data_IF_781435142594
#
_entry.id   IF_781435142594
#
_cell.length_a   1.000
_cell.length_b   1.000
_cell.length_c   1.000
_cell.angle_alpha   90.00
_cell.angle_beta   90.00
_cell.angle_gamma   90.00
#
_symmetry.space_group_name_H-M   'P 1'
#
loop_
_entity.id
_entity.type
_entity.pdbx_description
1 polymer ?
#
# COMPACT_ATOMS: atom_id res chain seq x y z
N UNK A 1 3.03 -0.52 21.48
CA UNK A 1 2.33 -1.27 20.76
C UNK A 1 1.83 -1.68 18.93
N UNK A 2 2.98 -2.28 18.58
CA UNK A 2 2.69 -2.54 17.08
C UNK A 2 1.56 -2.74 16.62
N UNK A 3 1.14 -2.78 15.34
CA UNK A 3 -0.10 -3.53 14.85
C UNK A 3 0.24 -5.20 14.08
N UNK A 4 1.50 -4.94 14.20
CA UNK A 4 1.96 -6.87 14.03
C UNK A 4 2.18 -7.32 15.42
N UNK A 5 2.46 -6.68 16.12
CA UNK A 5 2.79 -7.89 17.54
C UNK A 5 1.02 -7.95 17.95
N UNK A 6 0.02 -6.83 18.02
CA UNK A 6 -1.13 -6.98 18.60
C UNK A 6 -1.83 -8.11 17.54
N UNK A 7 -1.49 -7.93 16.41
CA UNK A 7 -2.29 -9.05 15.46
C UNK A 7 -1.74 -10.60 15.80
N UNK A 8 -0.40 -10.48 16.28
CA UNK A 8 0.30 -11.93 16.19
C UNK A 8 -0.26 -12.27 17.53
N UNK A 9 -0.62 -11.99 18.57
CA UNK A 9 -0.82 -11.52 19.89
C UNK A 9 -2.41 -12.21 20.01
N UNK A 10 -3.31 -11.48 19.57
CA UNK A 10 -4.96 -12.14 18.62
C UNK A 10 -4.26 -13.56 18.10
N UNK A 11 -3.75 -13.69 17.06
CA UNK A 11 -3.78 -14.88 16.80
C UNK A 11 -3.17 -15.89 17.44
N UNK A 12 -2.17 -16.23 18.85
CA UNK A 12 -1.77 -16.77 19.39
C UNK A 12 -2.26 -17.14 20.38
N UNK A 13 -3.57 -15.89 21.10
CA UNK A 13 -4.67 -16.64 21.74
C UNK A 13 -5.40 -17.54 21.64
N UNK A 14 -5.97 -17.18 19.79
CA UNK A 14 -6.82 -17.75 19.43
C UNK A 14 -8.02 -16.93 19.62
N UNK A 15 -8.20 -15.99 19.73
CA UNK A 15 -9.26 -14.57 19.25
C UNK A 15 -9.20 -14.45 17.73
N UNK A 16 -8.06 -14.69 17.36
CA UNK A 16 -8.08 -14.52 15.71
C UNK A 16 -8.07 -15.76 15.21
N UNK A 17 -8.84 -16.65 13.86
CA UNK A 17 -8.15 -17.98 13.63
C UNK A 17 -7.55 -17.59 12.24
N UNK A 18 -6.46 -17.78 12.17
CA UNK A 18 -5.60 -18.14 11.15
C UNK A 18 -5.41 -19.38 10.61
N UNK A 19 -4.64 -19.71 9.56
CA UNK A 19 -3.65 -21.10 9.17
C UNK A 19 -2.70 -20.99 9.60
N UNK A 20 -2.07 -22.36 10.10
CA UNK A 20 -0.56 -22.47 10.61
C UNK A 20 0.06 -21.78 9.90
N UNK A 21 0.92 -21.64 8.36
CA UNK A 21 1.58 -21.15 7.66
C UNK A 21 1.49 -19.87 7.54
N UNK A 22 0.37 -18.77 8.10
CA UNK A 22 0.43 -17.58 8.62
C UNK A 22 0.89 -17.49 10.00
N UNK A 23 0.55 -18.33 10.70
CA UNK A 23 1.19 -17.77 12.23
C UNK A 23 2.78 -18.55 12.06
N UNK A 24 3.40 -19.32 11.35
CA UNK A 24 4.55 -19.12 11.50
C UNK A 24 5.26 -18.20 10.82
N UNK A 25 4.83 -17.44 10.01
CA UNK A 25 5.49 -16.34 9.65
C UNK A 25 5.32 -15.04 10.36
N UNK A 26 4.14 -14.66 11.45
CA UNK A 26 4.31 -14.24 12.31
C UNK A 26 4.81 -14.17 13.37
N UNK A 27 5.00 -15.61 13.78
CA UNK A 27 5.87 -15.91 14.68
C UNK A 27 7.58 -15.43 13.91
N UNK A 28 7.97 -15.87 12.58
CA UNK A 28 9.21 -15.34 12.55
C UNK A 28 9.36 -14.06 12.29
N UNK A 29 8.37 -13.07 12.37
CA UNK A 29 8.56 -11.34 12.04
C UNK A 29 8.63 -11.27 13.51
N UNK A 30 7.99 -11.53 14.44
CA UNK A 30 8.22 -11.45 15.82
C UNK A 30 9.85 -11.31 16.52
N UNK A 31 10.06 -12.81 16.03
CA UNK A 31 11.29 -12.97 16.02
C UNK A 31 12.56 -12.39 16.04
N UNK A 32 12.17 -11.47 14.61
CA UNK A 32 13.37 -10.46 13.66
C UNK A 32 12.73 -9.34 14.86
N UNK A 33 12.04 -9.14 15.48
CA UNK A 33 11.49 -7.78 16.07
C UNK A 33 13.20 -8.07 17.30
N UNK A 34 12.96 -9.09 17.92
CA UNK A 34 14.04 -9.12 18.95
C UNK A 34 15.33 -9.41 18.43
N UNK A 35 15.92 -9.79 17.46
CA UNK A 35 17.30 -10.19 16.58
C UNK A 35 18.09 -8.91 16.26
N UNK A 36 17.56 -8.16 16.13
CA UNK A 36 17.49 -6.71 16.01
C UNK A 36 18.61 -7.11 14.56
N UNK A 37 18.21 -7.96 13.66
CA UNK A 37 18.88 -7.80 12.09
C UNK A 37 18.56 -6.70 11.51
N UNK A 38 17.27 -6.20 11.46
CA UNK A 38 16.42 -5.40 10.79
C UNK A 38 16.20 -3.91 11.94
N UNK A 39 16.29 -2.81 11.95
CA UNK A 39 15.29 -2.04 12.18
C UNK A 39 14.26 -1.99 11.86
N UNK A 40 13.74 -2.14 13.32
CA UNK A 40 11.54 -1.65 12.77
C UNK A 40 11.29 -0.50 13.06
N UNK A 41 11.03 0.20 12.00
CA UNK A 41 10.99 2.25 12.13
C UNK A 41 9.47 2.35 12.01
N UNK A 42 8.54 2.63 12.71
CA UNK A 42 6.64 2.64 12.36
C UNK A 42 6.52 3.94 11.57
N UNK A 43 7.07 4.72 11.49
CA UNK A 43 6.45 5.96 10.55
C UNK A 43 5.99 6.03 9.57
N UNK A 44 6.53 5.68 8.95
CA UNK A 44 6.45 5.32 7.27
C UNK A 44 4.86 4.49 7.25
N UNK A 45 5.04 3.44 8.21
CA UNK A 45 3.31 2.75 7.60
C UNK A 45 2.38 3.51 8.33
N UNK A 46 2.73 4.06 9.32
CA UNK A 46 1.57 5.18 10.62
C UNK A 46 1.15 6.27 9.65
N UNK A 47 1.84 6.82 8.86
CA UNK A 47 1.71 7.51 8.20
C UNK A 47 0.66 7.25 6.91
N UNK A 48 0.78 6.15 6.47
CA UNK A 48 -0.11 5.48 5.00
C UNK A 48 -1.04 4.96 5.90
N UNK A 49 -1.28 4.41 7.12
CA UNK A 49 -2.31 4.03 7.73
C UNK A 49 -3.38 5.08 8.10
N UNK A 50 -2.77 6.32 8.25
CA UNK A 50 -3.49 7.61 8.82
C UNK A 50 -3.88 8.35 7.83
N UNK A 51 -3.37 8.19 6.78
CA UNK A 51 -3.65 9.20 5.09
C UNK A 51 -5.14 8.07 5.22
N UNK A 52 -4.77 6.67 4.62
CA UNK A 52 -5.85 5.81 4.40
C UNK A 52 -7.14 6.43 5.17
N UNK A 53 -7.25 5.78 6.59
CA UNK A 53 -8.52 6.07 7.66
C UNK A 53 -8.72 7.34 8.03
N UNK A 54 -8.27 8.41 6.97
CA UNK A 54 -8.66 10.08 7.10
C UNK A 54 -9.00 10.44 6.34
N UNK A 55 -8.43 10.28 5.01
CA UNK A 55 -8.68 11.07 3.83
C UNK A 55 -9.48 9.58 2.69
N UNK A 56 -9.22 8.63 2.35
CA UNK A 56 -9.95 7.41 2.33
C UNK A 56 -11.43 7.19 1.88
N UNK A 57 -11.80 7.77 1.03
CA UNK A 57 -13.50 6.86 1.07
C UNK A 57 -13.53 5.71 -0.18
N UNK A 58 -14.26 5.02 0.87
CA UNK A 58 -14.49 3.38 -0.28
C UNK A 58 -15.35 3.81 -1.28
N UNK A 59 -14.93 2.86 -2.53
CA UNK A 59 -15.40 3.27 -4.03
C UNK A 59 -16.74 2.54 -4.20
N UNK A 60 -17.26 2.05 -3.52
CA UNK A 60 -18.16 0.67 -3.60
C UNK A 60 -19.02 0.68 -3.34
N UNK A 61 -20.44 0.18 -3.33
CA UNK A 61 -21.74 0.29 -2.89
C UNK A 61 -21.42 -1.29 -2.10
N UNK A 62 -22.08 -1.11 -0.99
CA UNK A 62 -23.31 -0.17 -0.30
C UNK A 62 -22.42 0.52 0.55
N UNK A 63 -21.06 0.61 0.55
CA UNK A 63 -20.35 1.49 1.65
C UNK A 63 -19.60 2.66 0.46
N UNK A 64 -19.95 3.11 -0.50
CA UNK A 64 -19.67 4.36 -1.28
C UNK A 64 -19.46 5.66 -0.42
N UNK A 65 -18.53 6.44 -0.13
CA UNK A 65 -18.27 7.76 0.04
C UNK A 65 -17.92 7.23 1.61
N UNK A 66 -17.95 6.41 2.48
CA UNK A 66 -18.13 6.00 3.66
C UNK A 66 -16.49 6.15 4.08
N UNK A 67 -15.63 6.08 5.06
CA UNK A 67 -14.46 6.22 5.46
C UNK A 67 -14.12 4.95 5.47
N UNK A 68 -12.72 5.39 4.79
CA UNK A 68 -12.01 3.46 5.07
C UNK A 68 -11.90 3.26 6.93
N UNK A 69 -11.93 2.20 6.95
CA UNK A 69 -11.68 1.75 7.68
C UNK A 69 -10.79 0.45 7.89
N UNK A 70 -9.22 0.44 8.28
CA UNK A 70 -8.82 -0.96 8.09
C UNK A 70 -9.03 -1.69 9.14
N UNK A 71 -8.95 -2.90 9.08
CA UNK A 71 -8.89 -3.87 10.20
C UNK A 71 -7.65 -4.49 10.55
N UNK A 72 -7.32 -5.07 11.49
CA UNK A 72 -6.31 -5.29 12.42
C UNK A 72 -4.84 -5.73 11.50
N UNK A 73 -5.30 -7.17 10.65
CA UNK A 73 -4.48 -7.58 9.90
C UNK A 73 -4.01 -6.61 8.84
N UNK A 74 -5.14 -5.75 7.99
CA UNK A 74 -4.79 -4.65 6.86
C UNK A 74 -3.39 -4.05 7.71
N UNK A 75 -3.43 -3.43 8.57
CA UNK A 75 -2.34 -2.62 9.39
C UNK A 75 -1.16 -3.17 9.73
N UNK A 76 -1.35 -4.63 10.23
CA UNK A 76 -0.07 -5.13 10.19
C UNK A 76 0.55 -5.30 9.17
N UNK A 77 0.08 -5.48 8.21
CA UNK A 77 0.35 -6.17 6.37
C UNK A 77 1.15 -4.32 5.87
N UNK A 78 0.25 -3.56 6.07
CA UNK A 78 1.33 -1.95 6.02
C UNK A 78 2.20 -1.89 7.06
N UNK A 79 2.21 -2.54 7.92
CA UNK A 79 3.28 -2.22 8.87
C UNK A 79 4.67 -2.97 9.02
N UNK A 80 4.55 -4.17 8.55
CA UNK A 80 5.33 -4.88 8.15
C UNK A 80 5.93 -4.61 6.86
N UNK A 81 5.32 -4.24 5.78
CA UNK A 81 5.85 -3.71 4.16
C UNK A 81 6.66 -2.98 4.55
N UNK A 82 6.55 -1.42 5.47
CA UNK A 82 6.80 -0.62 5.53
C UNK A 82 8.08 -0.26 6.76
N UNK A 83 8.06 -0.93 7.76
CA UNK A 83 8.77 -0.70 8.98
C UNK A 83 10.00 -1.56 9.09
N UNK A 84 10.23 -2.70 8.29
CA UNK A 84 11.34 -3.28 8.70
C UNK A 84 12.64 -2.47 7.26
N UNK A 85 13.70 -2.04 8.17
CA UNK A 85 14.55 -1.41 6.98
C UNK A 85 16.11 -1.54 7.48
N UNK A 86 16.58 -2.06 6.78
CA UNK A 86 18.02 -2.18 6.91
C UNK A 86 18.81 -0.98 7.62
N UNK A 87 19.50 -1.20 8.95
CA UNK A 87 20.28 -0.65 9.81
C UNK A 87 21.51 0.04 8.64
N UNK A 88 21.68 -0.07 8.27
CA UNK A 88 23.17 0.42 7.83
C UNK A 88 23.21 0.76 5.97
N UNK A 89 22.36 -0.24 5.31
CA UNK A 89 22.08 0.44 3.52
C UNK A 89 20.93 1.95 3.29
N UNK A 90 21.79 2.37 2.68
CA UNK A 90 20.79 3.66 2.04
C UNK A 90 20.84 3.53 0.97
N UNK A 91 19.70 3.73 0.21
CA UNK A 91 19.18 3.85 -1.44
C UNK A 91 20.55 5.34 -2.22
N UNK A 92 20.43 5.38 -3.09
CA UNK A 92 21.39 6.90 -3.72
C UNK A 92 20.70 7.88 -3.17
N UNK A 93 19.03 8.05 -3.01
CA UNK A 93 18.72 8.97 -2.28
C UNK A 93 18.93 9.10 -0.48
N UNK A 94 19.63 8.75 0.06
CA UNK A 94 20.02 8.31 1.62
C UNK A 94 19.09 8.05 2.05
N UNK A 95 17.98 7.71 1.92
CA UNK A 95 16.86 6.79 2.06
C UNK A 95 17.10 5.18 2.94
N UNK A 96 16.39 4.92 3.91
CA UNK A 96 16.83 3.49 4.51
C UNK A 96 16.88 2.52 3.17
N UNK A 97 16.98 1.29 3.19
CA UNK A 97 16.38 0.07 2.55
C UNK A 97 15.24 -0.80 2.93
N UNK A 98 14.50 -0.59 2.39
CA UNK A 98 13.26 -1.82 3.04
C UNK A 98 13.83 -3.07 2.45
N UNK A 99 12.94 -3.99 3.76
CA UNK A 99 13.21 -5.50 3.60
C UNK A 99 12.66 -5.56 2.52
N UNK A 100 11.63 -5.50 2.70
CA UNK A 100 10.38 -5.77 1.62
C UNK A 100 10.18 -5.28 0.75
N UNK A 101 10.63 -5.74 -0.85
CA UNK A 101 11.11 -5.04 -1.71
C UNK A 101 9.25 -5.79 -2.86
N UNK A 102 8.80 -6.62 -2.30
CA UNK A 102 8.28 -7.36 -2.89
C UNK A 102 6.90 -7.95 -1.77
N UNK A 103 5.39 -7.98 -2.29
CA UNK A 103 4.22 -8.62 -0.98
C UNK A 103 3.88 -9.25 -2.25
N UNK A 104 3.13 -10.27 -2.02
CA UNK A 104 1.95 -10.83 -2.39
C UNK A 104 0.73 -11.21 -1.04
N UNK A 105 -0.27 -10.44 -1.53
CA UNK A 105 -1.55 -10.47 -1.17
C UNK A 105 -2.69 -11.08 -1.71
N UNK A 106 -2.42 -12.54 -1.03
CA UNK A 106 -3.64 -13.63 -1.32
C UNK A 106 -4.55 -13.66 -0.33
N UNK A 107 -5.56 -13.37 -1.14
CA UNK A 107 -6.89 -13.30 0.16
C UNK A 107 -8.22 -13.83 -0.85
N UNK A 108 -9.44 -13.83 0.04
CA UNK A 108 -10.49 -14.41 -0.71
C UNK A 108 -11.42 -13.56 -1.31
N UNK A 109 -11.91 -13.80 -2.25
CA UNK A 109 -12.90 -12.87 -2.94
C UNK A 109 -13.73 -12.01 -2.39
N UNK A 110 -13.92 -10.68 -2.32
CA UNK A 110 -15.52 -9.64 -1.83
C UNK A 110 -14.44 -9.61 0.03
N UNK A 111 -13.13 -10.05 0.29
CA UNK A 111 -12.55 -9.31 1.34
C UNK A 111 -11.26 -8.27 1.40
N UNK A 112 -12.17 -7.05 0.24
CA UNK A 112 -12.00 -5.74 0.08
C UNK A 112 -10.43 -5.30 -0.02
N UNK A 113 -9.80 -6.69 -0.91
CA UNK A 113 -8.04 -6.41 -2.33
C UNK A 113 -8.25 -5.49 -3.00
N UNK A 114 -8.81 -5.62 -3.69
CA UNK A 114 -9.07 -3.62 -4.92
C UNK A 114 -8.89 -2.80 -3.67
N UNK A 115 -9.78 -2.72 -2.91
CA UNK A 115 -9.84 -1.27 -2.61
C UNK A 115 -8.62 -0.91 -1.61
N UNK A 116 -8.11 -2.27 -0.94
CA UNK A 116 -7.00 -1.96 -0.05
C UNK A 116 -5.64 -1.19 -0.90
N UNK A 117 -5.48 -2.92 -2.22
CA UNK A 117 -4.07 -2.30 -2.79
C UNK A 117 -4.33 -0.57 -3.49
N UNK A 118 -5.65 0.05 -4.07
CA UNK A 118 -5.96 1.04 -4.21
C UNK A 118 -6.33 2.22 -3.40
N UNK A 119 -6.34 2.37 -1.74
CA UNK A 119 -6.02 2.88 -0.77
C UNK A 119 -4.58 3.07 -0.63
N UNK A 120 -3.58 1.96 -0.63
CA UNK A 120 -2.19 2.21 -0.04
C UNK A 120 -1.85 2.51 -1.68
N UNK A 121 -2.07 2.14 -2.48
CA UNK A 121 -1.48 2.85 -3.85
C UNK A 121 -1.49 4.39 -4.25
N UNK A 122 -3.06 5.33 -3.22
CA UNK A 122 -3.10 6.40 -3.12
C UNK A 122 -2.39 6.72 -2.05
N UNK A 123 -2.26 5.88 -1.22
CA UNK A 123 -0.92 6.91 -0.07
C UNK A 123 0.08 7.09 -0.31
N UNK A 124 0.81 6.17 -1.14
CA UNK A 124 2.04 6.20 -1.78
C UNK A 124 2.39 7.47 -2.65
N UNK A 125 1.03 7.86 -3.29
CA UNK A 125 1.01 8.65 -3.95
C UNK A 125 1.09 10.05 -3.61
N UNK A 126 0.19 10.29 -2.46
CA UNK A 126 0.23 11.40 -1.91
C UNK A 126 1.17 11.60 -0.66
N UNK A 127 1.74 10.48 0.02
CA UNK A 127 2.55 10.43 1.29
C UNK A 127 3.78 9.93 1.35
N UNK A 128 3.96 9.38 0.20
CA UNK A 128 5.34 7.91 -0.35
C UNK A 128 6.12 9.26 -1.00
N UNK A 129 7.53 9.00 -1.96
CA UNK A 129 8.75 9.65 -1.92
C UNK A 129 7.95 10.66 -3.08
N UNK A 130 9.12 11.48 -2.93
CA UNK A 130 8.77 12.17 -4.03
C UNK A 130 9.00 12.09 -5.28
N UNK A 131 8.45 12.22 -6.38
CA UNK A 131 8.50 11.92 -7.73
C UNK A 131 8.45 10.59 -7.75
N UNK A 132 7.68 9.81 -7.57
CA UNK A 132 7.65 8.13 -7.08
C UNK A 132 6.33 8.07 -8.79
N UNK A 133 7.28 6.82 -9.57
CA UNK A 133 6.28 6.71 -10.02
C UNK A 133 5.62 5.00 -10.38
N UNK A 134 4.37 5.02 -9.60
CA UNK A 134 3.43 4.23 -9.25
C UNK A 134 2.50 3.23 -10.72
N UNK A 135 2.49 2.08 -11.17
CA UNK A 135 2.45 1.69 -12.43
C UNK A 135 0.88 0.25 -11.48
N UNK A 136 -0.06 0.94 -11.84
CA UNK A 136 -1.13 -0.58 -12.28
C UNK A 136 -0.76 -1.26 -13.63
N UNK A 137 -0.30 -2.48 -13.21
CA UNK A 137 -0.17 -3.16 -14.41
C UNK A 137 -0.93 -4.50 -14.18
N UNK A 138 -1.52 -5.26 -15.36
CA UNK A 138 -2.25 -6.59 -15.63
C UNK A 138 -2.29 -7.17 -16.80
N UNK A 139 -1.85 -8.42 -17.43
CA UNK A 139 -2.55 -9.02 -18.23
C UNK A 139 -2.96 -8.56 -19.33
N UNK A 140 -4.37 -8.26 -18.71
CA UNK A 140 -5.37 -7.36 -19.31
C UNK A 140 -6.07 -6.08 -18.97
N UNK A 141 -5.71 -5.42 -20.19
CA UNK A 141 -6.07 -3.89 -19.97
C UNK A 141 -7.01 -3.34 -19.35
N UNK A 142 -8.25 -4.53 -19.02
CA UNK A 142 -9.52 -3.81 -18.33
C UNK A 142 -9.06 -4.60 -16.46
N UNK A 143 -8.50 -4.97 -16.07
CA UNK A 143 -7.94 -5.51 -14.82
C UNK A 143 -7.22 -4.43 -14.65
N UNK A 144 -5.94 -3.87 -15.38
CA UNK A 144 -5.18 -2.56 -14.97
C UNK A 144 -6.36 -1.62 -14.58
N UNK A 145 -7.06 -1.15 -15.14
CA UNK A 145 -8.19 -0.39 -15.31
C UNK A 145 -8.95 -0.61 -13.94
N UNK A 146 -8.70 -1.77 -13.18
CA UNK A 146 -9.80 -1.93 -11.97
C UNK A 146 -9.32 -0.73 -10.68
N UNK A 147 -8.28 -1.33 -10.54
CA UNK A 147 -6.92 -0.50 -9.77
C UNK A 147 -7.10 0.96 -9.90
N UNK A 148 -6.39 1.09 -11.00
CA UNK A 148 -6.45 2.64 -11.40
C UNK A 148 -7.68 3.29 -11.06
N UNK A 149 -8.90 3.02 -11.89
CA UNK A 149 -10.41 3.68 -11.94
C UNK A 149 -10.77 3.83 -10.41
N UNK A 150 -10.42 2.80 -9.35
CA UNK A 150 -10.66 2.93 -7.77
C UNK A 150 -9.87 3.83 -7.27
N UNK A 151 -8.78 4.07 -7.55
CA UNK A 151 -7.44 5.12 -7.31
C UNK A 151 -8.00 6.56 -7.83
N UNK A 152 -9.05 6.56 -9.17
CA UNK A 152 -9.44 7.80 -9.13
C UNK A 152 -10.49 8.17 -8.76
N UNK A 153 -11.05 7.25 -8.75
CA UNK A 153 -12.87 7.38 -7.66
C UNK A 153 -12.65 8.09 -6.13
N UNK A 154 -11.01 7.25 -5.85
CA UNK A 154 -10.73 7.90 -3.86
C UNK A 154 -10.27 9.47 -4.36
N UNK A 155 -9.52 9.69 -5.00
CA UNK A 155 -8.79 11.28 -5.60
C UNK A 155 -9.58 12.16 -6.07
N UNK A 156 -10.80 11.43 -6.65
CA UNK A 156 -11.87 12.62 -7.26
C UNK A 156 -12.74 12.84 -6.02
N UNK A 157 -12.47 12.33 -4.63
CA UNK A 157 -13.23 12.32 -3.38
C UNK A 157 -12.74 13.27 -2.27
N UNK A 158 -11.30 13.09 -2.67
CA UNK A 158 -10.26 13.25 -1.78
C UNK A 158 -10.07 15.04 -1.98
N UNK A 159 -9.66 15.24 -3.65
CA UNK A 159 -9.06 16.45 -4.25
C UNK A 159 -10.46 16.74 -5.83
N UNK A 160 -11.63 17.22 -5.07
CA UNK A 160 -12.63 17.49 -5.72
C UNK A 160 -12.64 18.55 -6.85
N UNK A 161 -11.84 19.17 -6.24
CA UNK A 161 -11.72 20.67 -7.19
C UNK A 161 -9.94 20.72 -7.93
N UNK A 162 -9.39 19.40 -8.15
CA UNK A 162 -8.08 19.01 -8.76
C UNK A 162 -7.09 20.51 -8.82
N UNK A 163 -7.30 20.65 -7.58
CA UNK A 163 -6.22 21.57 -6.67
C UNK A 163 -4.65 20.61 -6.76
N UNK A 164 -4.60 19.53 -6.02
CA UNK A 164 -3.55 18.73 -5.53
C UNK A 164 -3.24 17.78 -6.33
N UNK A 165 -4.06 17.71 -7.37
CA UNK A 165 -3.61 16.09 -7.90
C UNK A 165 -4.48 16.41 -9.77
N UNK A 166 -3.86 16.19 -10.78
CA UNK A 166 -4.28 16.50 -12.21
C UNK A 166 -4.39 14.77 -12.58
N UNK A 167 -5.32 14.45 -13.72
CA UNK A 167 -5.79 13.40 -13.75
C UNK A 167 -6.03 13.39 -15.20
N UNK A 168 -4.97 12.97 -16.43
CA UNK A 168 -4.87 12.68 -17.71
C UNK A 168 -5.70 11.86 -18.10
N UNK A 169 -5.70 11.16 -19.79
CA UNK A 169 -6.36 9.60 -20.16
C UNK A 169 -5.83 8.47 -19.08
N UNK A 170 -4.38 8.32 -19.18
CA UNK A 170 -3.58 7.24 -18.42
C UNK A 170 -2.84 7.66 -17.25
N UNK A 171 -2.82 8.79 -16.97
CA UNK A 171 -1.41 9.36 -16.13
C UNK A 171 -2.57 10.21 -14.77
N UNK A 172 -2.15 10.00 -13.83
CA UNK A 172 -2.33 10.82 -12.50
C UNK A 172 -1.20 11.63 -11.86
N UNK A 173 -1.21 12.91 -12.07
CA UNK A 173 -0.02 13.38 -11.31
C UNK A 173 -0.10 13.72 -10.03
N UNK A 174 0.66 14.29 -9.32
CA UNK A 174 0.59 14.89 -7.68
C UNK A 174 1.22 15.98 -8.12
N UNK A 175 0.50 17.09 -7.72
CA UNK A 175 1.24 18.45 -8.15
C UNK A 175 2.14 19.01 -6.92
N UNK A 176 1.93 18.30 -5.89
CA UNK A 176 2.75 18.52 -4.44
C UNK A 176 3.51 18.07 -4.51
N UNK A 177 4.00 16.66 -4.89
CA UNK A 177 5.22 15.89 -4.92
C UNK A 177 5.90 15.78 -5.81
N UNK A 178 5.03 16.17 -7.45
CA UNK A 178 5.65 15.14 -8.61
C UNK A 178 5.18 13.77 -8.75
N UNK A 179 4.62 13.01 -8.26
CA UNK A 179 4.33 11.97 -8.16
C UNK A 179 3.39 11.48 -9.18
N UNK A 180 3.72 10.27 -9.73
CA UNK A 180 2.90 10.03 -10.71
C UNK A 180 1.84 8.37 -10.59
N UNK A 181 1.02 8.04 -11.24
CA UNK A 181 0.46 6.65 -11.33
C UNK A 181 0.10 6.59 -12.85
N UNK A 182 0.55 5.51 -12.94
CA UNK A 182 -0.05 4.98 -14.66
C UNK A 182 -0.51 3.87 -14.95
N UNK A 183 -1.61 3.72 -15.88
CA UNK A 183 -1.99 2.77 -16.16
C UNK A 183 -1.66 2.08 -17.46
N UNK A 184 -1.06 0.31 -17.41
CA UNK A 184 0.02 0.13 -18.02
C UNK A 184 -0.70 -1.46 -18.10
N UNK A 185 -1.04 -1.88 -20.16
CA UNK A 185 -1.66 -3.11 -20.15
C UNK A 185 -0.12 -3.82 -21.27
N UNK A 186 -0.59 -4.80 -20.85
CA UNK A 186 0.92 -5.82 -21.82
C UNK A 186 0.79 -5.31 -23.42
N UNK A 187 -0.29 -4.73 -24.02
CA UNK A 187 -0.73 -4.21 -25.15
C UNK A 187 0.31 -2.90 -25.66
N UNK A 188 0.75 -2.32 -24.32
CA UNK A 188 1.70 -1.33 -24.45
C UNK A 188 3.19 -1.69 -24.70
N UNK A 189 3.38 -1.28 -26.35
CA UNK A 189 5.07 -1.34 -26.64
C UNK A 189 5.89 -0.68 -25.91
N UNK A 190 5.67 -0.10 -25.06
CA UNK A 190 7.04 0.88 -24.49
C UNK A 190 7.21 1.05 -22.87
N UNK A 191 7.49 -0.40 -22.53
CA UNK A 191 7.69 -0.43 -20.65
C UNK A 191 9.31 -0.50 -20.77
N UNK A 192 9.70 -0.30 -21.78
CA UNK A 192 11.48 -0.33 -21.58
C UNK A 192 11.85 1.37 -21.21
N UNK A 193 12.40 1.56 -20.30
CA UNK A 193 13.15 2.66 -19.58
C UNK A 193 12.29 4.11 -18.92
N UNK A 194 11.11 3.32 -17.65
CA UNK A 194 10.80 3.81 -16.38
C UNK A 194 11.50 3.54 -15.67
N UNK A 195 11.59 4.62 -15.05
CA UNK A 195 12.54 4.37 -13.19
C UNK A 195 10.71 3.52 -12.48
N UNK A 196 10.86 2.52 -12.23
CA UNK A 196 9.89 2.50 -11.58
C UNK A 196 10.48 2.09 -10.09
N UNK A 197 10.28 2.99 -8.92
CA UNK A 197 10.21 2.68 -7.70
C UNK A 197 9.15 1.69 -7.23
#
# INVERSE_FOLDING_TARGET
>A
MSYLTEYHDKCESGEIVIGHELMDELDNLVDDLETGEWDYVTDEANLRIEFMERFIRLTKSPFYGKPMKLMLWQKAFIEVLYSFVDAKALTDSGERVQRFQRAILLIARKNTKSETCSALSMSEFMVGNPGADLVCSSNDEAQAGIIYDAINVMRSMFDPNDQMTHKSQSRMTNLLNGSNIFKLSDRTRNKEGRNID
#
